data_IF_087124423185
#
_entry.id   IF_087124423185
#
_cell.length_a   1.000
_cell.length_b   1.000
_cell.length_c   1.000
_cell.angle_alpha   90.00
_cell.angle_beta   90.00
_cell.angle_gamma   90.00
#
_symmetry.space_group_name_H-M   'P 1'
#
loop_
_entity.id
_entity.type
_entity.pdbx_description
1 polymer ?
#
# COMPACT_ATOMS: atom_id res chain seq x y z
N UNK A 1 16.78 -3.09 -1.23
CA UNK A 1 15.47 -3.07 -1.69
C UNK A 1 14.64 -3.72 -1.47
N UNK A 2 13.58 -3.58 -0.45
CA UNK A 2 12.77 -4.47 0.31
C UNK A 2 12.08 -4.92 -1.15
N UNK A 3 11.87 -6.14 -1.04
CA UNK A 3 10.89 -7.04 -2.42
C UNK A 3 9.98 -7.65 -1.36
N UNK A 4 8.51 -7.64 -1.49
CA UNK A 4 7.61 -8.90 -0.67
C UNK A 4 8.02 -10.28 -1.86
N UNK A 5 8.81 -11.10 -0.39
CA UNK A 5 8.86 -12.10 -1.47
C UNK A 5 7.06 -13.18 -1.17
N UNK A 6 7.60 -13.80 -2.31
CA UNK A 6 6.49 -14.67 -2.61
C UNK A 6 6.05 -16.08 -1.10
N UNK A 7 5.07 -16.39 -1.02
CA UNK A 7 4.47 -17.52 -0.59
C UNK A 7 5.29 -19.16 -0.98
N UNK A 8 5.80 -19.72 -0.06
CA UNK A 8 7.17 -20.80 -0.29
C UNK A 8 6.62 -22.12 -1.00
N UNK A 9 4.78 -21.96 -0.31
CA UNK A 9 4.07 -23.12 -0.69
C UNK A 9 2.67 -22.97 -1.64
N UNK A 10 2.39 -21.50 -2.14
CA UNK A 10 1.65 -21.51 -2.55
C UNK A 10 1.66 -20.59 -3.42
N UNK A 11 2.49 -20.56 -4.74
CA UNK A 11 3.02 -19.45 -5.79
C UNK A 11 2.24 -18.54 -5.89
N UNK A 12 0.90 -18.54 -6.14
CA UNK A 12 -0.02 -17.79 -6.51
C UNK A 12 -0.63 -16.82 -4.89
N UNK A 13 -0.18 -17.38 -4.02
CA UNK A 13 -0.59 -16.22 -2.67
C UNK A 13 0.92 -15.50 -2.30
N UNK A 14 0.65 -14.55 -2.56
CA UNK A 14 1.84 -13.42 -2.05
C UNK A 14 1.99 -13.33 -0.81
N UNK A 15 3.20 -13.94 -0.02
CA UNK A 15 3.67 -14.09 1.60
C UNK A 15 2.71 -14.31 2.91
N UNK A 16 3.01 -15.63 3.02
CA UNK A 16 2.93 -16.06 4.31
C UNK A 16 4.38 -16.45 4.89
N UNK A 17 4.53 -16.13 5.94
CA UNK A 17 6.22 -16.69 7.31
C UNK A 17 6.60 -15.29 7.53
N UNK A 18 6.51 -15.06 8.77
CA UNK A 18 5.81 -15.24 9.88
C UNK A 18 5.25 -13.98 10.67
N UNK A 19 4.82 -13.67 11.62
CA UNK A 19 3.37 -13.33 11.54
C UNK A 19 3.69 -11.59 10.70
N UNK A 20 3.16 -11.64 9.36
CA UNK A 20 3.12 -10.04 8.77
C UNK A 20 2.04 -9.68 9.68
N UNK A 21 2.04 -7.97 10.26
CA UNK A 21 0.15 -7.34 10.56
C UNK A 21 -0.67 -7.67 9.65
N UNK A 22 -1.64 -7.98 10.39
CA UNK A 22 -2.83 -8.31 9.62
C UNK A 22 -2.85 -7.14 8.51
N UNK A 23 -2.39 -5.71 8.70
CA UNK A 23 -2.72 -4.91 7.66
C UNK A 23 -2.26 -5.14 6.53
N UNK A 24 -1.36 -5.99 6.39
CA UNK A 24 -0.60 -6.17 5.31
C UNK A 24 -1.46 -6.60 4.51
N UNK A 25 -2.05 -7.80 4.35
CA UNK A 25 -3.69 -8.19 4.46
C UNK A 25 -4.94 -7.81 3.96
N UNK A 26 -5.30 -6.37 5.27
CA UNK A 26 -6.41 -5.71 5.07
C UNK A 26 -6.06 -4.65 3.69
N UNK A 27 -5.10 -4.23 4.04
CA UNK A 27 -4.80 -3.05 2.76
C UNK A 27 -3.86 -3.74 1.35
N UNK A 28 -3.81 -5.01 1.24
CA UNK A 28 -4.02 -5.52 0.00
C UNK A 28 -2.05 -5.18 -0.06
N UNK A 29 -1.31 -5.49 0.81
CA UNK A 29 -0.01 -4.61 0.24
C UNK A 29 1.05 -5.55 -0.66
N UNK A 30 0.91 -4.88 -1.38
CA UNK A 30 2.06 -5.69 -2.75
C UNK A 30 3.26 -5.02 -3.07
N UNK A 31 3.52 -3.97 -2.78
CA UNK A 31 4.71 -3.32 -2.28
C UNK A 31 4.96 -2.63 -1.47
N UNK A 32 6.50 -1.89 -0.74
CA UNK A 32 7.03 -1.05 0.01
C UNK A 32 7.91 -0.32 -0.71
N UNK A 33 8.16 1.23 -0.02
CA UNK A 33 6.61 1.88 0.91
C UNK A 33 5.39 1.68 0.02
N UNK A 34 4.08 1.38 1.36
CA UNK A 34 2.67 1.59 0.72
C UNK A 34 2.36 2.79 1.62
N UNK A 35 1.49 3.68 1.14
CA UNK A 35 0.82 4.76 2.06
C UNK A 35 -0.64 4.86 1.42
N UNK A 36 -1.75 4.59 2.91
CA UNK A 36 -2.85 4.18 1.98
C UNK A 36 -3.79 5.44 3.20
N UNK A 37 -4.69 6.18 2.07
CA UNK A 37 -5.15 7.54 2.33
C UNK A 37 -6.41 6.75 2.75
N UNK A 38 -7.35 6.80 3.76
CA UNK A 38 -8.68 6.47 4.39
C UNK A 38 -9.58 7.49 4.98
N UNK A 39 -10.45 7.27 4.52
CA UNK A 39 -11.92 8.60 4.86
C UNK A 39 -12.26 8.23 6.76
N UNK A 40 -12.95 9.08 7.80
CA UNK A 40 -13.32 8.78 8.65
C UNK A 40 -13.86 7.42 9.22
N UNK A 41 -14.68 6.99 7.84
CA UNK A 41 -15.61 5.41 7.92
C UNK A 41 -14.44 4.33 8.04
N UNK A 42 -13.12 4.82 7.60
CA UNK A 42 -11.94 3.78 6.93
C UNK A 42 -12.37 3.06 5.56
N UNK A 43 -12.80 3.85 4.77
CA UNK A 43 -12.40 3.38 3.51
C UNK A 43 -11.80 3.84 2.74
N UNK A 44 -11.13 3.59 1.91
CA UNK A 44 -9.99 3.93 0.86
C UNK A 44 -10.05 4.77 0.21
N UNK A 45 -9.63 5.78 0.25
CA UNK A 45 -9.90 7.35 -1.19
C UNK A 45 -8.27 7.24 -2.26
N UNK A 46 -7.08 6.21 -1.53
CA UNK A 46 -6.25 5.94 -2.46
C UNK A 46 -5.02 5.49 -2.00
N UNK A 47 -4.05 5.38 -2.61
CA UNK A 47 -2.67 5.03 -2.28
C UNK A 47 -1.32 5.55 -2.70
N UNK A 48 -0.45 5.73 -2.17
CA UNK A 48 1.02 5.94 -3.06
C UNK A 48 1.88 4.41 -2.42
N UNK A 49 2.28 3.91 -3.65
CA UNK A 49 2.51 2.60 -3.73
C UNK A 49 4.16 2.92 -4.52
N UNK A 50 5.08 2.59 -3.59
CA UNK A 50 6.28 3.22 -4.12
C UNK A 50 7.13 4.20 -3.60
N UNK A 51 6.52 5.14 -4.70
CA UNK A 51 6.82 6.62 -4.91
C UNK A 51 5.81 7.38 -5.28
N UNK A 52 5.86 8.39 -5.21
CA UNK A 52 4.96 9.67 -5.53
C UNK A 52 4.87 9.83 -7.61
N UNK A 53 3.77 10.02 -7.67
CA UNK A 53 3.80 10.46 -9.36
C UNK A 53 5.40 11.54 -9.40
N UNK A 54 5.70 11.19 -10.55
CA UNK A 54 7.29 11.71 -11.22
C UNK A 54 7.13 13.21 -10.60
N UNK A 55 5.61 13.88 -10.81
CA UNK A 55 6.21 15.41 -11.08
C UNK A 55 5.26 15.87 -9.77
N UNK A 56 5.47 15.54 -8.77
CA UNK A 56 4.76 15.47 -8.00
C UNK A 56 5.72 14.92 -6.20
N UNK A 57 5.87 16.05 -5.27
CA UNK A 57 6.32 15.66 -4.03
C UNK A 57 5.08 14.93 -3.51
N UNK A 58 5.44 13.84 -2.48
CA UNK A 58 4.77 12.91 -1.70
C UNK A 58 3.43 14.05 -0.83
N UNK A 59 3.87 15.44 -1.14
CA UNK A 59 2.64 15.90 -0.34
C UNK A 59 1.65 16.04 -1.22
N UNK A 60 1.99 16.88 -2.47
CA UNK A 60 1.48 16.83 -3.42
C UNK A 60 0.21 15.76 -4.07
N UNK A 61 1.14 15.16 -4.21
CA UNK A 61 0.29 13.58 -4.05
C UNK A 61 -0.73 13.24 -2.94
N UNK A 62 -0.43 13.15 -2.00
CA UNK A 62 -1.50 12.68 -0.91
C UNK A 62 -2.61 14.13 -1.14
N UNK A 63 -2.27 15.48 -1.32
CA UNK A 63 -3.33 16.73 -1.58
C UNK A 63 -4.11 15.87 -2.61
N UNK A 64 -3.39 15.83 -3.46
CA UNK A 64 -4.43 15.38 -4.68
C UNK A 64 -5.75 14.14 -4.34
N UNK A 65 -5.03 13.40 -3.97
CA UNK A 65 -6.35 11.98 -3.05
C UNK A 65 -7.00 12.58 -2.18
N UNK A 66 -7.19 13.58 -1.14
CA UNK A 66 -7.81 14.28 -0.45
C UNK A 66 -8.68 15.12 -1.10
N UNK A 67 -8.11 16.22 -2.28
CA UNK A 67 -9.11 16.62 -3.35
C UNK A 67 -10.05 16.43 -3.78
N UNK A 68 -9.84 14.81 -4.35
CA UNK A 68 -10.92 14.05 -5.25
C UNK A 68 -11.90 13.48 -4.36
N UNK A 69 -12.46 13.72 -3.00
CA UNK A 69 -13.59 13.56 -2.10
C UNK A 69 -14.13 14.45 -1.68
#
# INVERSE_FOLDING_TARGET
MGRIMRDANDPDERWRVPPSPPEVKEFNVLKIPHIAVLDPRGEELGAVIENPPEDKTLEEALLTILEAT
#
